data_IF_648652302234
#
_entry.id   IF_648652302234
#
_cell.length_a   1.000
_cell.length_b   1.000
_cell.length_c   1.000
_cell.angle_alpha   90.00
_cell.angle_beta   90.00
_cell.angle_gamma   90.00
#
_symmetry.space_group_name_H-M   'P 1'
#
loop_
_entity.id
_entity.type
_entity.pdbx_description
1 polymer ?
#
# COMPACT_ATOMS: atom_id res chain seq x y z
N UNK A 1 -13.35 15.96 17.48
CA UNK A 1 -14.47 14.71 17.30
C UNK A 1 -13.70 13.36 17.17
N UNK A 2 -13.60 12.57 18.75
CA UNK A 2 -12.67 11.71 18.62
C UNK A 2 -13.45 10.49 17.80
N UNK A 3 -13.02 9.74 16.61
CA UNK A 3 -13.91 9.10 16.05
C UNK A 3 -12.10 7.70 15.48
N UNK A 4 -12.63 6.30 15.50
CA UNK A 4 -11.82 5.62 15.01
C UNK A 4 -11.56 5.78 13.11
N UNK A 5 -12.19 6.93 12.77
CA UNK A 5 -12.00 6.89 11.59
C UNK A 5 -10.64 7.58 10.97
N UNK A 6 -10.32 8.28 12.21
CA UNK A 6 -9.44 9.65 11.89
C UNK A 6 -8.23 9.25 13.00
N UNK A 7 -6.59 10.13 12.34
CA UNK A 7 -5.58 9.91 13.04
C UNK A 7 -6.08 11.19 13.66
N UNK A 8 -5.50 11.41 14.64
CA UNK A 8 -5.48 13.32 15.79
C UNK A 8 -5.09 13.34 16.59
N UNK A 9 -4.36 14.56 17.36
CA UNK A 9 -3.84 14.89 18.12
C UNK A 9 -5.10 14.49 19.53
N UNK A 10 -4.17 13.57 20.33
CA UNK A 10 -4.91 12.67 21.34
C UNK A 10 -6.30 11.92 20.98
N UNK A 11 -6.28 11.72 20.32
CA UNK A 11 -7.10 10.43 19.29
C UNK A 11 -6.56 9.10 19.53
N UNK A 12 -6.94 8.59 20.26
CA UNK A 12 -6.62 7.14 21.02
C UNK A 12 -7.08 6.33 20.12
N UNK A 13 -8.24 6.18 19.92
CA UNK A 13 -9.22 5.80 19.19
C UNK A 13 -8.81 5.25 17.67
N UNK A 14 -8.29 6.03 16.93
CA UNK A 14 -7.91 6.28 15.41
C UNK A 14 -6.61 5.27 15.88
N UNK A 15 -5.82 5.62 16.74
CA UNK A 15 -4.45 4.94 16.49
C UNK A 15 -4.14 3.69 17.09
N UNK A 16 -5.46 3.59 17.84
CA UNK A 16 -5.90 2.08 18.46
C UNK A 16 -6.60 1.14 16.94
N UNK A 17 -7.77 1.69 16.67
CA UNK A 17 -8.17 0.94 15.28
C UNK A 17 -7.65 0.75 14.17
N UNK A 18 -6.43 1.07 13.73
CA UNK A 18 -5.17 1.14 13.01
C UNK A 18 -4.54 -0.20 13.12
N UNK A 19 -3.65 0.24 14.63
CA UNK A 19 -3.08 -0.50 14.94
C UNK A 19 -3.51 -2.03 15.15
N UNK A 20 -4.65 -1.95 15.33
CA UNK A 20 -5.46 -3.34 15.24
C UNK A 20 -5.57 -3.93 13.87
N UNK A 21 -6.29 -3.06 13.06
CA UNK A 21 -6.16 -3.48 11.81
C UNK A 21 -5.32 -4.35 10.56
N UNK A 22 -3.68 -3.29 11.21
CA UNK A 22 -2.80 -3.79 11.05
C UNK A 22 -2.11 -5.35 11.57
N UNK A 23 -2.35 -5.91 12.22
CA UNK A 23 -1.96 -6.84 13.39
C UNK A 23 -3.38 -7.90 11.98
N UNK A 24 -4.81 -7.40 11.98
CA UNK A 24 -5.45 -8.36 11.47
C UNK A 24 -5.26 -8.74 10.19
N UNK A 25 -4.62 -7.48 9.07
CA UNK A 25 -4.09 -7.58 7.83
C UNK A 25 -3.14 -8.67 7.53
N UNK A 26 -2.25 -8.49 9.01
CA UNK A 26 -0.99 -9.47 8.70
C UNK A 26 -1.34 -10.38 8.84
N UNK A 27 -2.35 -10.82 9.73
CA UNK A 27 -2.71 -12.44 9.98
C UNK A 27 -3.37 -13.17 9.02
N UNK A 28 -4.21 -12.19 8.04
CA UNK A 28 -4.81 -12.83 7.00
C UNK A 28 -3.64 -13.34 6.14
N UNK A 29 -2.89 -12.40 5.62
CA UNK A 29 -1.71 -12.46 4.67
C UNK A 29 -0.79 -13.42 4.89
N UNK A 30 -0.47 -13.87 6.39
CA UNK A 30 0.61 -14.69 6.85
C UNK A 30 -0.54 -16.32 6.34
N UNK A 31 -1.54 -16.41 6.98
CA UNK A 31 -2.36 -17.55 6.49
C UNK A 31 -2.33 -17.89 5.04
N UNK A 32 -2.65 -16.73 4.56
CA UNK A 32 -2.58 -17.20 2.81
C UNK A 32 -1.13 -17.68 2.20
N UNK A 33 -0.07 -16.48 2.89
CA UNK A 33 1.07 -17.17 2.28
C UNK A 33 2.13 -18.70 3.52
N UNK A 34 1.85 -18.89 4.06
CA UNK A 34 1.93 -20.03 4.54
C UNK A 34 1.12 -21.22 3.95
N UNK A 35 0.01 -20.93 3.06
CA UNK A 35 -0.89 -22.35 3.38
C UNK A 35 -0.93 -22.37 1.59
N UNK A 36 -0.85 -21.10 0.92
CA UNK A 36 -1.20 -21.49 -0.38
C UNK A 36 0.11 -20.60 -1.37
N UNK A 37 0.35 -21.79 -2.34
CA UNK A 37 1.88 -21.44 -3.16
C UNK A 37 1.04 -21.07 -4.73
N UNK A 38 0.06 -21.10 -5.09
CA UNK A 38 -0.93 -20.80 -6.57
C UNK A 38 -0.39 -19.51 -6.43
N UNK A 39 -0.30 -19.29 -7.94
CA UNK A 39 -0.25 -17.02 -8.34
C UNK A 39 -1.71 -16.89 -7.75
N UNK A 40 -2.55 -17.40 -8.25
CA UNK A 40 -3.92 -16.47 -8.36
C UNK A 40 -5.21 -17.55 -7.74
N UNK A 41 -5.94 -17.50 -7.45
CA UNK A 41 -7.24 -17.82 -7.09
C UNK A 41 -7.85 -19.17 -7.98
N UNK A 42 -7.54 -18.24 -9.02
CA UNK A 42 -8.20 -19.14 -10.55
C UNK A 42 -10.09 -18.84 -11.01
N UNK A 43 -10.26 -17.78 -10.08
CA UNK A 43 -11.65 -17.34 -10.31
C UNK A 43 -11.59 -16.36 -11.99
N UNK A 44 -12.40 -16.91 -12.25
CA UNK A 44 -13.04 -15.85 -13.46
C UNK A 44 -13.43 -14.51 -13.97
N UNK A 45 -12.93 -13.89 -14.24
CA UNK A 45 -13.18 -12.14 -14.56
C UNK A 45 -14.99 -11.89 -13.94
N UNK A 46 -15.77 -12.81 -14.80
CA UNK A 46 -16.88 -12.43 -14.29
C UNK A 46 -17.23 -12.87 -12.91
N UNK A 47 -16.95 -14.40 -12.33
CA UNK A 47 -17.30 -14.91 -11.24
C UNK A 47 -16.27 -13.48 -10.24
N UNK A 48 -15.28 -12.52 -10.43
CA UNK A 48 -14.58 -12.07 -9.54
C UNK A 48 -15.72 -10.72 -9.64
N UNK A 49 -15.94 -10.22 -10.71
CA UNK A 49 -16.91 -8.81 -10.77
C UNK A 49 -18.21 -9.58 -10.29
N UNK A 50 -18.64 -10.56 -10.23
CA UNK A 50 -19.87 -10.75 -9.20
C UNK A 50 -19.86 -10.60 -7.62
N UNK A 51 -18.81 -11.12 -7.35
CA UNK A 51 -18.21 -10.91 -5.81
C UNK A 51 -18.03 -9.91 -5.87
N UNK A 52 -17.34 -8.56 -6.21
CA UNK A 52 -17.52 -7.28 -5.85
C UNK A 52 -18.57 -6.42 -6.46
N UNK A 53 -19.29 -6.49 -7.06
CA UNK A 53 -20.49 -6.08 -7.21
C UNK A 53 -22.13 -6.42 -6.49
N UNK A 54 -21.29 -7.34 -5.24
CA UNK A 54 -22.12 -8.17 -4.36
C UNK A 54 -21.46 -6.38 -3.25
N UNK A 55 -20.95 -6.12 -2.57
CA UNK A 55 -20.39 -4.99 -2.01
C UNK A 55 -21.03 -4.25 -2.22
N UNK A 56 -22.26 -3.73 -0.99
CA UNK A 56 -23.32 -2.32 -0.79
C UNK A 56 -22.23 -1.89 0.47
N UNK A 57 -21.82 -0.64 -0.77
CA UNK A 57 -21.04 0.09 0.12
C UNK A 57 -21.94 1.72 0.58
N UNK A 58 -23.78 1.10 0.68
CA UNK A 58 -24.71 2.14 1.11
C UNK A 58 -24.77 1.78 2.11
N UNK A 59 -25.20 0.15 2.60
CA UNK A 59 -25.77 -0.59 3.96
C UNK A 59 -24.14 -1.15 4.67
N UNK A 60 -23.25 -1.03 4.15
CA UNK A 60 -22.26 -1.20 5.05
C UNK A 60 -21.86 0.08 5.98
N UNK A 61 -22.52 0.93 5.83
CA UNK A 61 -22.29 2.00 7.21
C UNK A 61 -22.87 1.67 8.70
N UNK A 62 -23.93 0.47 8.53
CA UNK A 62 -24.08 -0.10 10.06
C UNK A 62 -23.05 -0.74 10.54
N UNK A 63 -22.06 -1.36 9.70
CA UNK A 63 -21.00 -2.44 9.69
C UNK A 63 -20.39 -1.72 10.47
N UNK A 64 -19.41 -2.01 11.76
CA UNK A 64 -18.33 -1.68 12.28
C UNK A 64 -17.17 -1.76 11.22
N UNK A 65 -16.10 -0.65 11.36
CA UNK A 65 -14.64 -0.28 10.43
C UNK A 65 -14.01 -1.62 10.46
N UNK A 66 -13.69 -2.67 12.05
CA UNK A 66 -12.66 -3.75 11.73
C UNK A 66 -13.74 -4.95 11.22
N UNK A 67 -15.41 -5.12 11.06
CA UNK A 67 -15.98 -6.29 10.29
C UNK A 67 -15.52 -5.50 8.38
N UNK A 68 -15.67 -4.54 8.69
CA UNK A 68 -15.29 -3.94 6.87
C UNK A 68 -13.89 -4.21 6.63
N UNK A 69 -12.83 -3.81 7.23
CA UNK A 69 -11.34 -4.14 7.31
C UNK A 69 -11.29 -5.72 6.83
N UNK A 70 -11.42 -6.23 7.46
CA UNK A 70 -11.57 -8.19 7.43
C UNK A 70 -12.19 -8.23 6.04
N UNK A 71 -13.06 -7.84 5.91
CA UNK A 71 -14.29 -8.47 4.83
C UNK A 71 -13.37 -8.43 3.60
N UNK A 72 -12.72 -6.99 3.21
CA UNK A 72 -12.10 -6.63 2.13
C UNK A 72 -11.16 -7.08 2.39
N UNK A 73 -10.07 -7.00 3.80
CA UNK A 73 -8.85 -7.32 3.06
C UNK A 73 -8.72 -9.14 2.61
N UNK A 74 -9.93 -9.83 3.26
CA UNK A 74 -9.77 -11.05 2.98
C UNK A 74 -9.93 -11.47 1.66
N UNK A 75 -11.27 -10.66 0.81
CA UNK A 75 -11.09 -10.46 -0.53
C UNK A 75 -10.44 -10.27 -1.20
N UNK A 76 -10.14 -8.99 -0.80
CA UNK A 76 -8.55 -8.63 -1.96
C UNK A 76 -7.08 -9.17 -1.93
N UNK A 77 -7.16 -9.79 -0.73
CA UNK A 77 -5.68 -11.30 -0.67
C UNK A 77 -5.95 -12.47 -0.90
N UNK A 78 -7.29 -12.97 -0.91
CA UNK A 78 -7.36 -14.15 -1.76
C UNK A 78 -7.78 -14.24 -3.11
N UNK A 79 -8.14 -13.00 -3.62
CA UNK A 79 -8.13 -12.85 -5.10
C UNK A 79 -6.97 -11.85 -5.83
N UNK A 80 -5.72 -11.67 -4.95
CA UNK A 80 -5.22 -11.10 -5.45
C UNK A 80 -4.20 -11.89 -6.13
N UNK A 81 -3.08 -11.29 -7.39
CA UNK A 81 -2.17 -12.50 -7.72
C UNK A 81 -1.17 -12.25 -6.64
N UNK A 82 -0.64 -13.32 -6.57
CA UNK A 82 0.32 -13.65 -5.13
C UNK A 82 1.72 -13.57 -5.81
N UNK A 83 2.26 -12.64 -6.14
CA UNK A 83 3.81 -12.11 -6.32
C UNK A 83 4.70 -13.25 -5.85
N UNK A 84 4.46 -13.58 -4.13
CA UNK A 84 5.58 -13.88 -3.84
C UNK A 84 5.72 -15.52 -4.15
N UNK A 85 4.46 -16.22 -4.90
CA UNK A 85 4.44 -17.36 -5.20
C UNK A 85 6.04 -17.59 -6.23
N UNK A 86 6.48 -19.02 -6.15
CA UNK A 86 7.86 -19.59 -6.93
C UNK A 86 7.22 -19.54 -8.38
N UNK A 87 6.07 -19.88 -8.71
CA UNK A 87 5.36 -19.84 -9.76
C UNK A 87 5.05 -18.86 -10.72
N UNK A 88 4.82 -17.37 -10.17
CA UNK A 88 4.45 -15.90 -10.51
C UNK A 88 6.10 -15.49 -11.45
N UNK A 89 5.36 -15.64 -13.05
CA UNK A 89 6.82 -15.57 -13.65
C UNK A 89 6.08 -14.50 -14.85
N UNK A 90 4.94 -14.22 -14.93
CA UNK A 90 4.25 -13.57 -16.29
C UNK A 90 5.15 -12.26 -16.58
N UNK A 91 5.37 -11.21 -15.60
CA UNK A 91 5.70 -9.74 -15.99
C UNK A 91 6.52 -9.16 -15.01
N UNK A 92 6.78 -8.14 -15.89
CA UNK A 92 8.31 -7.05 -14.75
C UNK A 92 7.29 -6.47 -13.63
N UNK A 93 6.57 -7.52 -12.74
CA UNK A 93 5.90 -7.00 -11.09
C UNK A 93 6.71 -8.06 -10.96
N UNK A 94 7.74 -7.18 -9.36
CA UNK A 94 8.51 -7.50 -9.07
C UNK A 94 7.57 -7.20 -7.29
N UNK A 95 7.87 -8.63 -6.54
CA UNK A 95 8.21 -8.94 -4.93
C UNK A 95 8.54 -7.00 -4.76
N UNK A 96 7.66 -7.22 -3.37
CA UNK A 96 8.14 -5.74 -2.27
C UNK A 96 8.74 -6.04 -1.42
N UNK A 97 9.36 -5.07 -1.35
CA UNK A 97 10.73 -4.96 0.07
C UNK A 97 10.21 -5.03 1.36
N UNK A 98 10.60 -5.29 2.65
CA UNK A 98 10.21 -4.76 3.83
C UNK A 98 9.74 -3.23 3.82
N UNK A 99 11.48 -2.73 3.53
CA UNK A 99 11.39 -1.25 3.35
C UNK A 99 10.51 -0.69 2.98
N UNK A 100 10.04 -0.84 1.97
CA UNK A 100 8.90 -0.24 0.87
C UNK A 100 7.81 -0.35 1.38
N UNK A 101 7.71 -1.60 1.93
CA UNK A 101 5.78 -1.78 2.50
C UNK A 101 6.01 -0.68 3.89
N UNK A 102 7.32 -0.42 4.35
CA UNK A 102 7.10 0.69 6.18
C UNK A 102 7.26 1.70 5.42
N UNK A 103 7.76 2.07 4.26
CA UNK A 103 7.77 3.88 3.72
C UNK A 103 6.37 3.78 3.24
N UNK A 104 5.55 2.77 2.59
CA UNK A 104 4.25 3.10 1.83
C UNK A 104 3.33 3.15 3.48
N UNK A 105 3.44 2.87 4.34
CA UNK A 105 2.84 2.26 5.55
C UNK A 105 2.85 4.16 5.98
N UNK A 106 4.04 4.88 5.98
CA UNK A 106 4.87 6.27 6.77
C UNK A 106 4.03 7.58 5.88
N UNK A 107 3.69 6.90 4.39
CA UNK A 107 3.36 7.99 3.41
C UNK A 107 1.91 7.73 3.62
N UNK A 108 0.66 6.45 3.84
CA UNK A 108 0.06 6.51 4.11
C UNK A 108 -0.53 6.88 5.70
N UNK A 109 0.24 7.42 6.99
CA UNK A 109 0.26 8.16 7.82
C UNK A 109 0.16 9.17 7.61
N UNK A 110 1.15 9.85 6.93
CA UNK A 110 1.79 11.14 7.18
C UNK A 110 1.17 11.86 6.23
N UNK A 111 0.81 11.44 5.09
CA UNK A 111 0.00 11.92 3.60
C UNK A 111 0.99 13.15 3.06
N UNK A 112 2.40 12.94 2.71
CA UNK A 112 2.73 14.65 2.37
C UNK A 112 2.33 14.51 0.86
N UNK A 113 2.35 15.94 0.69
CA UNK A 113 2.43 16.59 -0.68
C UNK A 113 3.43 17.15 -0.95
N UNK A 114 3.91 16.38 -2.25
CA UNK A 114 5.62 17.15 -2.75
C UNK A 114 5.50 18.35 -3.90
N UNK A 115 4.10 18.88 -3.75
CA UNK A 115 3.99 19.94 -4.83
C UNK A 115 4.55 20.91 -4.13
N UNK A 116 5.23 21.65 -2.95
CA UNK A 116 5.70 21.92 -2.08
C UNK A 116 6.08 21.96 -0.79
N UNK A 117 7.10 22.48 -0.71
CA UNK A 117 8.18 22.21 0.66
C UNK A 117 7.47 22.27 2.54
N UNK A 118 6.62 23.21 1.80
CA UNK A 118 5.81 23.55 3.18
C UNK A 118 4.43 22.18 3.55
N UNK A 119 4.07 21.63 2.45
CA UNK A 119 3.34 20.74 2.87
C UNK A 119 4.30 19.34 2.95
N UNK A 120 5.51 19.17 2.50
CA UNK A 120 6.00 17.56 2.92
C UNK A 120 7.56 18.13 3.08
N UNK A 121 8.70 18.72 4.12
CA UNK A 121 9.77 19.47 4.03
C UNK A 121 10.39 18.05 4.38
N UNK A 122 10.07 17.06 5.29
CA UNK A 122 10.83 16.23 5.17
C UNK A 122 10.78 15.02 3.80
N UNK A 123 10.18 14.84 3.39
CA UNK A 123 9.85 14.27 1.96
C UNK A 123 10.47 14.81 0.81
N UNK A 124 10.41 16.37 0.63
CA UNK A 124 10.82 16.87 -0.40
C UNK A 124 12.62 16.78 -0.35
N UNK A 125 13.34 17.07 0.84
CA UNK A 125 14.36 16.98 1.44
C UNK A 125 15.20 15.34 1.02
N UNK A 126 14.17 14.19 1.22
CA UNK A 126 14.52 13.10 0.76
C UNK A 126 14.86 12.51 -0.51
N UNK A 127 13.77 13.50 -1.20
CA UNK A 127 13.75 13.41 -3.18
C UNK A 127 14.79 13.70 -3.10
N UNK A 128 15.09 15.06 -3.39
CA UNK A 128 16.52 15.65 -3.60
C UNK A 128 17.57 14.59 -2.87
N UNK A 129 18.22 14.29 -2.30
CA UNK A 129 19.03 12.60 -1.14
C UNK A 129 18.90 11.74 -2.22
N UNK A 130 17.95 10.97 -3.31
CA UNK A 130 17.57 10.10 -3.52
C UNK A 130 17.60 9.96 -4.96
N UNK A 131 17.61 11.44 -5.61
CA UNK A 131 17.49 11.99 -6.88
C UNK A 131 19.45 12.29 -7.10
N UNK A 132 19.74 12.96 -6.32
CA UNK A 132 21.45 12.77 -6.32
C UNK A 132 22.14 12.01 -5.86
N UNK A 133 21.68 10.72 -5.08
CA UNK A 133 22.19 9.93 -5.18
C UNK A 133 22.66 8.51 -6.42
N UNK A 134 21.23 8.86 -7.00
CA UNK A 134 21.13 7.85 -8.46
C UNK A 134 21.55 9.00 -9.80
N UNK A 135 21.73 10.06 -9.79
CA UNK A 135 22.37 10.94 -10.80
C UNK A 135 23.81 10.88 -10.20
N UNK A 136 24.49 10.83 -9.35
CA UNK A 136 26.12 10.41 -9.27
C UNK A 136 25.93 8.81 -9.53
N UNK A 137 25.43 7.92 -9.41
CA UNK A 137 25.83 6.98 -9.95
C UNK A 137 25.55 6.24 -11.34
N UNK A 138 24.63 6.81 -12.63
CA UNK A 138 24.25 6.91 -13.73
C UNK A 138 25.67 7.39 -14.14
N UNK A 139 25.36 9.00 -14.06
CA UNK A 139 26.61 9.74 -14.40
C UNK A 139 27.72 10.43 -13.62
N UNK A 140 28.05 9.97 -12.83
CA UNK A 140 29.07 10.27 -12.08
C UNK A 140 29.20 11.79 -11.50
N UNK A 141 30.13 12.05 -11.14
CA UNK A 141 30.16 13.93 -10.35
C UNK A 141 29.95 14.97 -11.73
N UNK A 142 29.18 14.62 -12.36
CA UNK A 142 28.65 15.57 -13.55
C UNK A 142 27.34 16.87 -13.14
N UNK A 143 28.75 17.95 -12.93
CA UNK A 143 27.60 19.17 -12.20
C UNK A 143 26.51 19.85 -13.65
N UNK A 144 24.98 19.44 -13.21
CA UNK A 144 24.29 20.10 -14.21
C UNK A 144 23.36 19.12 -14.36
N UNK A 145 23.08 18.10 -13.71
CA UNK A 145 22.11 17.27 -13.91
C UNK A 145 21.18 16.85 -12.78
N UNK A 146 19.84 17.02 -13.18
CA UNK A 146 18.73 17.29 -12.24
C UNK A 146 17.58 16.20 -12.45
N UNK A 147 16.98 15.57 -12.07
CA UNK A 147 15.83 14.39 -12.15
C UNK A 147 14.85 15.07 -10.93
N UNK A 148 13.18 13.81 -11.74
CA UNK A 148 12.65 14.09 -10.40
C UNK A 148 11.59 12.36 -10.41
N UNK A 149 11.06 12.18 -9.38
CA UNK A 149 10.07 11.41 -9.06
C UNK A 149 8.49 11.33 -9.87
N UNK A 150 8.61 10.05 -10.92
CA UNK A 150 7.42 9.87 -11.34
C UNK A 150 6.90 8.84 -11.13
N UNK A 151 5.37 8.64 -11.70
CA UNK A 151 4.19 7.91 -11.54
C UNK A 151 4.98 6.17 -11.83
N UNK A 152 6.01 6.47 -12.64
CA UNK A 152 6.83 5.03 -13.44
C UNK A 152 6.88 5.72 -14.85
N UNK A 153 8.01 4.25 -15.55
CA UNK A 153 8.33 5.01 -16.69
C UNK A 153 7.52 5.01 -17.70
N UNK A 154 6.32 5.47 -17.83
CA UNK A 154 5.13 5.83 -19.03
C UNK A 154 5.19 7.05 -18.99
N UNK A 155 4.95 7.90 -17.86
CA UNK A 155 5.10 9.14 -17.66
C UNK A 155 6.23 10.04 -17.88
#
# INVERSE_FOLDING_TARGET
>A
MKTNHFLGINNSEGLDAISKSIVRINKILAERLTNDRHCFSGVEPKQLQKLISGIDLATDSDKSLDSIIEDISKLYIDHSVNIYSPFYMAHLHSTVSIETVIGEYLIGLLNPSLDSWDQAPFATEIDELVVSFFLQKIFGKNHGSDGVFTSGGSQ
#
